data_IF_568422370770
#
_entry.id   IF_568422370770
#
_cell.length_a   1.000
_cell.length_b   1.000
_cell.length_c   1.000
_cell.angle_alpha   90.00
_cell.angle_beta   90.00
_cell.angle_gamma   90.00
#
_symmetry.space_group_name_H-M   'P 1'
#
loop_
_entity.id
_entity.type
_entity.pdbx_description
1 polymer ?
#
# COMPACT_ATOMS: atom_id res chain seq x y z
N UNK A 1 25.44 -39.34 -21.81
CA UNK A 1 24.61 -40.05 -20.76
C UNK A 1 23.67 -38.93 -20.20
N UNK A 2 21.86 -38.69 -20.02
CA UNK A 2 21.24 -37.51 -19.92
C UNK A 2 20.98 -38.47 -18.60
N UNK A 3 20.64 -38.09 -17.35
CA UNK A 3 20.10 -38.75 -16.10
C UNK A 3 18.71 -37.53 -15.98
N UNK A 4 17.90 -37.59 -16.69
CA UNK A 4 16.38 -36.81 -16.65
C UNK A 4 15.81 -37.05 -15.11
N UNK A 5 15.18 -36.09 -14.22
CA UNK A 5 14.88 -36.10 -12.79
C UNK A 5 13.52 -35.06 -13.30
N UNK A 6 12.23 -35.88 -13.25
CA UNK A 6 11.02 -34.91 -13.23
C UNK A 6 10.38 -35.03 -11.99
N UNK A 7 9.94 -32.90 -12.25
CA UNK A 7 9.12 -32.92 -10.99
C UNK A 7 7.58 -32.25 -11.56
N UNK A 8 6.82 -33.03 -11.68
CA UNK A 8 5.24 -32.71 -12.12
C UNK A 8 4.91 -31.06 -11.62
N UNK A 9 5.05 -30.43 -12.17
CA UNK A 9 4.03 -28.62 -11.76
C UNK A 9 2.55 -29.17 -12.62
N UNK A 10 1.46 -29.07 -11.71
CA UNK A 10 -0.37 -29.01 -12.25
C UNK A 10 -0.25 -27.93 -12.85
N UNK A 11 -0.52 -27.27 -14.04
CA UNK A 11 -1.40 -26.12 -14.62
C UNK A 11 -0.77 -24.93 -14.05
N UNK A 12 -0.69 -23.68 -14.76
CA UNK A 12 -0.81 -23.67 -16.57
C UNK A 12 0.15 -21.82 -16.75
N UNK A 13 0.44 -21.97 -18.23
CA UNK A 13 1.45 -21.43 -18.93
C UNK A 13 2.97 -20.86 -18.38
N UNK A 14 3.36 -21.22 -19.52
CA UNK A 14 4.84 -20.69 -19.73
C UNK A 14 4.93 -19.35 -20.39
N UNK A 15 5.71 -18.59 -19.44
CA UNK A 15 6.17 -17.29 -20.17
C UNK A 15 7.69 -17.31 -20.29
N UNK A 16 8.57 -16.63 -21.31
CA UNK A 16 9.69 -17.24 -21.62
C UNK A 16 10.63 -16.47 -21.10
N UNK A 17 11.66 -16.78 -20.17
CA UNK A 17 12.38 -16.18 -19.38
C UNK A 17 13.05 -15.64 -20.92
N UNK A 18 13.50 -14.22 -21.12
CA UNK A 18 14.46 -13.61 -22.14
C UNK A 18 15.61 -12.70 -20.82
N UNK A 19 16.97 -13.58 -21.37
CA UNK A 19 18.19 -13.00 -20.55
C UNK A 19 18.92 -12.05 -21.75
N UNK A 20 19.00 -10.71 -21.25
CA UNK A 20 19.75 -10.00 -22.06
C UNK A 20 21.09 -9.94 -20.95
N UNK A 21 22.50 -10.60 -22.04
CA UNK A 21 23.34 -9.94 -21.85
C UNK A 21 23.86 -9.10 -22.76
N UNK A 22 24.22 -8.02 -22.18
CA UNK A 22 24.81 -6.86 -22.81
C UNK A 22 26.29 -6.91 -22.06
N UNK A 23 27.32 -7.23 -22.99
CA UNK A 23 28.51 -7.23 -23.21
C UNK A 23 29.23 -5.39 -23.01
N UNK A 24 29.93 -5.24 -22.03
CA UNK A 24 30.82 -3.60 -21.88
C UNK A 24 31.78 -3.21 -23.18
N UNK A 25 31.52 -1.71 -23.28
CA UNK A 25 32.39 -1.12 -23.81
C UNK A 25 32.83 0.26 -23.21
N UNK A 26 33.99 0.44 -22.64
CA UNK A 26 34.31 1.62 -21.69
C UNK A 26 34.19 2.60 -23.15
N UNK A 27 33.77 4.00 -22.39
CA UNK A 27 33.93 5.25 -23.20
C UNK A 27 34.35 6.09 -21.88
N UNK A 28 35.84 6.57 -21.74
CA UNK A 28 36.12 7.96 -20.09
C UNK A 28 35.83 9.48 -20.64
N UNK A 29 35.18 10.12 -19.92
CA UNK A 29 34.87 11.31 -20.25
C UNK A 29 35.22 11.96 -18.57
N UNK A 30 36.38 12.62 -18.66
CA UNK A 30 37.29 13.42 -17.58
C UNK A 30 35.86 14.64 -17.32
N UNK A 31 35.99 14.42 -15.94
CA UNK A 31 35.41 16.11 -14.87
C UNK A 31 36.35 16.31 -14.29
N UNK A 32 36.54 17.74 -14.42
CA UNK A 32 37.25 18.67 -13.63
C UNK A 32 36.28 19.31 -12.47
N UNK A 33 36.86 19.73 -11.45
CA UNK A 33 35.95 19.87 -10.17
C UNK A 33 35.83 21.55 -10.13
N UNK A 34 34.71 21.81 -9.69
CA UNK A 34 34.61 23.50 -9.40
C UNK A 34 33.94 23.57 -7.81
N UNK A 35 34.97 23.73 -7.22
CA UNK A 35 34.39 24.07 -5.65
C UNK A 35 32.64 24.37 -4.96
N UNK A 36 33.18 23.64 -3.94
CA UNK A 36 32.28 24.10 -2.50
C UNK A 36 32.84 25.75 -2.01
N UNK A 37 31.93 26.39 -1.35
CA UNK A 37 31.72 27.03 -0.35
C UNK A 37 30.87 27.49 -0.13
N UNK A 38 30.53 27.29 1.83
CA UNK A 38 31.12 27.85 2.55
C UNK A 38 30.51 27.68 3.73
N UNK A 39 30.34 27.11 5.05
CA UNK A 39 30.70 27.57 6.41
C UNK A 39 29.62 28.43 7.42
N UNK A 40 29.80 28.16 8.13
CA UNK A 40 29.70 28.28 9.77
C UNK A 40 28.81 27.66 10.93
N UNK A 41 29.83 27.84 12.10
CA UNK A 41 29.82 27.26 13.30
C UNK A 41 29.01 27.90 14.43
N UNK A 42 28.74 27.07 15.78
CA UNK A 42 29.25 26.53 16.82
C UNK A 42 28.04 26.51 17.84
N UNK A 43 28.47 25.86 18.99
CA UNK A 43 29.55 25.65 19.99
C UNK A 43 29.25 23.99 20.91
N UNK A 44 30.45 23.79 21.56
CA UNK A 44 30.24 22.45 22.08
C UNK A 44 30.08 22.52 24.01
N UNK A 45 29.36 21.61 24.08
CA UNK A 45 29.74 20.90 25.97
C UNK A 45 29.42 19.38 25.85
N UNK A 46 30.53 19.08 25.62
CA UNK A 46 31.58 18.32 26.35
C UNK A 46 31.44 17.75 27.32
N UNK A 47 31.13 16.32 27.72
CA UNK A 47 31.92 15.35 28.70
C UNK A 47 32.35 14.51 28.13
N UNK A 48 34.11 14.32 28.31
CA UNK A 48 35.10 12.86 27.74
C UNK A 48 34.83 11.95 28.78
N UNK A 49 34.91 10.92 28.00
CA UNK A 49 35.35 9.42 28.59
C UNK A 49 36.16 9.05 27.36
N UNK A 50 37.99 8.49 27.27
CA UNK A 50 38.91 8.63 26.60
C UNK A 50 38.70 6.80 26.82
N UNK A 51 37.99 5.91 25.57
CA UNK A 51 38.55 5.09 25.46
C UNK A 51 39.88 5.00 23.85
N UNK A 52 40.93 4.69 24.81
CA UNK A 52 41.66 4.10 23.65
C UNK A 52 41.94 3.61 22.30
N UNK A 53 41.72 3.87 21.40
CA UNK A 53 41.86 2.56 19.83
C UNK A 53 43.38 2.58 20.04
N UNK A 54 43.62 1.34 19.99
CA UNK A 54 44.92 0.17 19.44
C UNK A 54 44.69 0.42 18.06
N UNK A 55 45.85 1.04 17.32
CA UNK A 55 46.21 0.86 15.83
C UNK A 55 46.18 -0.56 15.17
N UNK A 56 45.70 -1.26 14.73
CA UNK A 56 45.56 -2.10 13.86
C UNK A 56 45.82 -1.54 12.42
N UNK A 57 46.59 -2.03 11.41
CA UNK A 57 47.28 -2.20 10.16
C UNK A 57 45.98 -2.39 9.25
N UNK A 58 45.04 -1.72 8.56
CA UNK A 58 44.19 -2.00 7.54
C UNK A 58 45.02 -2.62 6.43
N UNK A 59 45.08 -4.11 6.28
CA UNK A 59 45.39 -4.35 5.02
C UNK A 59 44.18 -4.70 4.30
N UNK A 60 43.93 -4.09 2.67
CA UNK A 60 42.89 -3.92 2.23
C UNK A 60 42.27 -5.26 2.20
N UNK A 61 41.52 -5.72 2.29
CA UNK A 61 39.81 -6.75 2.13
C UNK A 61 39.13 -6.48 1.07
N UNK A 62 38.94 -6.96 0.33
CA UNK A 62 37.73 -6.46 -0.76
C UNK A 62 36.58 -7.56 -0.18
N UNK A 63 36.06 -6.18 0.39
CA UNK A 63 34.51 -7.08 1.17
C UNK A 63 33.53 -7.78 0.25
N UNK A 64 33.86 -9.07 -0.06
CA UNK A 64 32.63 -9.33 -0.97
C UNK A 64 31.57 -9.17 -0.05
N UNK A 65 30.09 -8.90 -1.09
CA UNK A 65 29.39 -8.98 -0.34
C UNK A 65 28.84 -10.18 0.10
N UNK A 66 28.32 -10.97 1.34
CA UNK A 66 27.78 -12.02 1.75
C UNK A 66 26.90 -12.95 1.19
N UNK A 67 26.63 -13.77 0.77
CA UNK A 67 25.89 -14.22 -0.38
C UNK A 67 24.78 -14.36 0.96
N UNK A 68 23.37 -13.98 0.62
CA UNK A 68 21.93 -13.67 1.71
C UNK A 68 21.86 -15.19 1.48
N UNK A 69 21.77 -16.15 2.56
CA UNK A 69 21.21 -17.52 2.44
C UNK A 69 19.73 -17.31 2.64
N UNK A 70 19.63 -17.48 1.79
CA UNK A 70 17.73 -17.85 1.76
C UNK A 70 17.14 -19.33 2.00
N UNK A 71 17.60 -20.01 2.92
CA UNK A 71 17.30 -21.16 3.73
C UNK A 71 16.43 -20.59 4.52
N UNK A 72 14.67 -20.88 4.53
CA UNK A 72 14.11 -20.14 5.19
C UNK A 72 14.46 -20.70 6.69
N UNK A 73 14.76 -19.96 7.70
CA UNK A 73 14.78 -20.58 9.22
C UNK A 73 13.98 -21.83 9.21
N UNK A 74 14.05 -22.47 10.25
CA UNK A 74 12.75 -23.69 10.95
C UNK A 74 11.65 -23.11 11.12
N UNK A 75 10.63 -23.55 10.58
CA UNK A 75 9.19 -22.95 10.70
C UNK A 75 8.88 -23.35 11.91
N UNK A 76 9.27 -23.07 12.92
CA UNK A 76 8.74 -23.72 13.99
C UNK A 76 7.06 -23.19 14.85
N UNK A 77 7.14 -21.98 14.36
CA UNK A 77 5.75 -21.30 14.53
C UNK A 77 5.12 -21.10 13.78
N UNK A 78 3.95 -21.16 12.92
CA UNK A 78 3.36 -20.98 12.36
C UNK A 78 2.56 -19.96 13.18
N UNK A 79 2.31 -18.84 12.18
CA UNK A 79 1.38 -17.39 12.72
C UNK A 79 0.38 -18.11 12.80
N UNK A 80 -0.33 -18.45 11.96
CA UNK A 80 -1.89 -19.06 12.18
C UNK A 80 -2.22 -19.78 13.31
N UNK A 81 -1.31 -20.70 13.55
CA UNK A 81 -1.38 -21.61 14.70
C UNK A 81 -1.52 -20.75 16.35
N UNK A 82 -0.24 -19.63 15.87
CA UNK A 82 -0.47 -18.94 17.34
C UNK A 82 -1.95 -17.86 17.63
N UNK A 83 -2.13 -17.64 16.19
CA UNK A 83 -3.44 -16.87 16.78
C UNK A 83 -4.62 -17.13 16.59
N UNK A 84 -4.64 -18.47 16.49
CA UNK A 84 -5.83 -19.92 16.81
C UNK A 84 -6.03 -20.26 17.92
N UNK A 85 -4.50 -20.70 18.34
CA UNK A 85 -4.39 -20.60 19.89
C UNK A 85 -5.30 -19.21 20.58
N UNK A 86 -4.93 -17.97 20.65
CA UNK A 86 -5.43 -17.27 20.91
C UNK A 86 -6.91 -16.45 20.48
N UNK A 87 -7.82 -17.71 20.38
CA UNK A 87 -8.99 -17.41 19.67
C UNK A 87 -9.68 -17.13 18.45
N UNK A 88 -8.67 -16.48 17.44
CA UNK A 88 -9.07 -16.39 15.78
C UNK A 88 -9.43 -17.43 15.57
N UNK A 89 -10.53 -16.32 14.52
CA UNK A 89 -11.15 -18.04 13.68
C UNK A 89 -10.78 -17.41 12.12
N UNK A 90 -9.84 -18.54 11.64
CA UNK A 90 -9.31 -18.44 10.47
C UNK A 90 -10.16 -19.47 9.07
N UNK A 91 -10.26 -17.96 8.08
CA UNK A 91 -10.81 -18.79 7.03
C UNK A 91 -10.43 -19.80 6.13
N UNK A 92 -10.59 -20.84 5.49
CA UNK A 92 -10.22 -22.04 4.51
C UNK A 92 -8.35 -21.07 4.00
N UNK A 93 -8.76 -20.03 3.36
CA UNK A 93 -7.34 -19.36 2.59
C UNK A 93 -6.47 -18.49 3.47
N UNK A 94 -6.69 -18.83 5.25
CA UNK A 94 -5.34 -18.81 5.69
C UNK A 94 -5.98 -16.91 6.28
N UNK A 95 -7.18 -16.49 5.92
CA UNK A 95 -7.22 -14.79 6.66
C UNK A 95 -8.00 -15.36 7.64
N UNK A 96 -7.38 -14.33 8.50
CA UNK A 96 -8.14 -14.13 9.93
C UNK A 96 -9.64 -13.34 10.15
N UNK A 97 -10.39 -13.88 10.31
CA UNK A 97 -11.84 -13.28 9.81
C UNK A 97 -12.17 -12.38 11.14
N UNK A 98 -11.87 -12.97 12.73
CA UNK A 98 -12.42 -12.17 13.37
C UNK A 98 -11.67 -12.50 14.87
N UNK A 99 -11.05 -11.90 15.80
CA UNK A 99 -11.18 -12.98 17.27
C UNK A 99 -12.11 -12.22 18.22
N UNK A 100 -13.15 -12.22 17.76
CA UNK A 100 -14.41 -12.06 18.50
C UNK A 100 -14.38 -10.67 19.30
N UNK A 101 -13.59 -10.10 19.05
CA UNK A 101 -14.21 -8.36 19.53
C UNK A 101 -13.97 -7.22 18.18
N UNK A 102 -14.65 -7.63 17.39
CA UNK A 102 -14.63 -6.57 15.97
C UNK A 102 -15.46 -5.25 16.20
N UNK A 103 -16.33 -5.35 17.55
CA UNK A 103 -16.72 -3.78 18.01
C UNK A 103 -15.82 -3.17 18.71
N UNK A 104 -14.93 -3.58 19.43
CA UNK A 104 -14.15 -3.27 20.21
C UNK A 104 -12.42 -2.48 19.86
N UNK A 105 -12.31 -3.46 18.34
CA UNK A 105 -11.54 -2.98 17.63
C UNK A 105 -11.77 -2.34 16.62
N UNK A 106 -12.74 -1.86 15.99
CA UNK A 106 -13.17 -0.76 15.72
C UNK A 106 -13.16 0.51 16.19
N UNK A 107 -13.77 0.57 17.72
CA UNK A 107 -13.50 1.39 18.36
C UNK A 107 -12.30 1.84 18.86
N UNK A 108 -11.25 0.96 18.83
CA UNK A 108 -9.92 1.04 19.02
C UNK A 108 -8.90 1.83 18.10
N UNK A 109 -9.41 2.07 17.19
CA UNK A 109 -9.34 3.05 15.82
C UNK A 109 -9.37 4.65 16.42
N UNK A 110 -10.16 5.18 16.82
CA UNK A 110 -9.86 6.51 17.59
C UNK A 110 -9.34 6.73 18.46
N UNK A 111 -9.24 6.25 19.65
CA UNK A 111 -8.61 6.04 20.74
C UNK A 111 -7.76 4.92 21.10
N UNK A 112 -7.19 4.47 20.11
CA UNK A 112 -6.05 3.36 20.84
C UNK A 112 -5.31 2.94 19.34
N UNK A 113 -4.97 1.54 19.59
CA UNK A 113 -3.75 0.89 18.82
C UNK A 113 -4.51 -0.15 18.36
N UNK A 114 -4.74 -0.30 17.12
CA UNK A 114 -4.75 -1.93 16.18
C UNK A 114 -3.84 -2.14 15.45
N UNK A 115 -4.01 -3.78 15.50
CA UNK A 115 -3.14 -4.55 14.68
C UNK A 115 -4.11 -5.67 13.80
N UNK A 116 -3.74 -5.33 12.74
CA UNK A 116 -4.42 -6.41 11.67
C UNK A 116 -3.08 -7.02 10.60
N UNK A 117 -3.72 -8.67 10.69
CA UNK A 117 -3.00 -8.92 10.07
C UNK A 117 -2.87 -9.10 7.70
N UNK A 118 -2.28 -8.63 7.16
CA UNK A 118 -2.47 -8.48 6.05
C UNK A 118 -1.44 -9.34 4.94
N UNK A 119 -1.05 -10.15 6.02
CA UNK A 119 0.14 -11.08 4.95
C UNK A 119 -0.47 -12.01 3.45
N UNK A 120 -1.76 -11.64 3.48
CA UNK A 120 -2.78 -12.73 2.55
C UNK A 120 -2.59 -11.62 1.08
N UNK A 121 -1.75 -10.49 1.36
CA UNK A 121 -1.90 -9.18 0.31
C UNK A 121 -0.45 -9.82 -0.49
N UNK A 122 -0.36 -9.74 -1.86
CA UNK A 122 0.86 -10.30 -2.64
C UNK A 122 1.75 -9.19 -2.54
N UNK A 123 3.12 -9.71 -2.53
CA UNK A 123 4.16 -9.29 -2.20
C UNK A 123 5.40 -9.54 -3.70
N UNK A 124 5.47 -8.72 -4.16
CA UNK A 124 6.43 -8.53 -5.49
C UNK A 124 7.63 -8.06 -5.10
N UNK A 125 8.89 -8.47 -5.33
CA UNK A 125 10.15 -8.16 -5.36
C UNK A 125 10.29 -7.49 -6.25
N UNK A 126 10.82 -6.19 -6.77
CA UNK A 126 11.85 -6.16 -8.44
C UNK A 126 13.36 -5.80 -7.93
N UNK A 127 13.73 -6.53 -8.51
CA UNK A 127 15.61 -6.33 -8.42
C UNK A 127 15.97 -6.16 -10.10
N UNK A 128 17.24 -5.36 -9.81
CA UNK A 128 17.88 -5.11 -11.41
C UNK A 128 18.41 -4.18 -11.58
N UNK A 129 19.29 -3.56 -12.47
CA UNK A 129 19.59 -2.16 -12.22
C UNK A 129 18.84 -1.24 -12.95
N UNK A 130 17.37 -1.99 -13.83
CA UNK A 130 16.54 -1.09 -14.39
C UNK A 130 15.46 -0.96 -13.83
N UNK A 131 15.19 -1.41 -12.35
CA UNK A 131 13.96 -1.59 -11.74
C UNK A 131 13.38 -0.81 -11.70
N UNK A 132 13.70 0.60 -10.92
CA UNK A 132 13.13 1.46 -10.94
C UNK A 132 12.34 2.31 -12.57
N UNK A 133 13.18 2.13 -13.84
CA UNK A 133 12.82 2.40 -15.20
C UNK A 133 11.54 1.25 -15.39
N UNK A 134 11.46 0.36 -15.36
CA UNK A 134 10.45 -0.73 -15.25
C UNK A 134 9.72 -0.34 -14.72
N UNK A 135 9.22 -0.34 -13.24
CA UNK A 135 8.06 0.01 -12.19
C UNK A 135 7.71 1.55 -12.96
N UNK A 136 8.45 2.57 -13.16
CA UNK A 136 8.12 3.64 -13.84
C UNK A 136 7.17 3.28 -15.06
N UNK A 137 7.38 2.28 -15.87
CA UNK A 137 6.92 2.40 -17.05
C UNK A 137 5.85 1.54 -17.00
N UNK A 138 5.72 0.85 -15.79
CA UNK A 138 4.55 -0.54 -15.94
C UNK A 138 3.60 0.12 -15.16
N UNK A 139 3.59 1.22 -14.29
CA UNK A 139 2.32 1.90 -13.28
C UNK A 139 2.48 3.31 -13.39
N UNK A 140 1.24 3.91 -12.78
CA UNK A 140 0.89 5.31 -12.83
C UNK A 140 1.48 6.39 -12.58
N UNK A 141 2.77 5.68 -11.12
CA UNK A 141 3.21 6.73 -10.24
C UNK A 141 4.73 7.42 -10.87
N UNK A 142 5.02 8.04 -10.11
CA UNK A 142 6.49 8.60 -11.02
C UNK A 142 7.76 7.84 -9.48
N UNK A 143 8.01 7.09 -9.97
CA UNK A 143 9.47 6.47 -9.21
C UNK A 143 10.62 6.81 -9.41
N UNK A 144 11.18 7.78 -9.90
CA UNK A 144 12.33 8.69 -10.25
C UNK A 144 12.37 9.71 -9.98
N UNK A 145 11.49 9.78 -8.90
CA UNK A 145 11.52 11.01 -7.87
C UNK A 145 11.78 10.81 -6.75
N UNK A 146 11.52 8.88 -6.46
CA UNK A 146 11.79 8.17 -4.99
C UNK A 146 13.52 7.80 -4.63
N UNK A 147 13.06 7.96 -3.55
CA UNK A 147 14.80 7.53 -2.96
C UNK A 147 14.58 6.70 -1.95
N UNK A 148 16.10 5.96 -1.83
CA UNK A 148 16.03 4.62 -1.05
C UNK A 148 14.97 5.31 0.27
N UNK A 149 14.38 4.75 1.10
CA UNK A 149 13.39 4.53 2.18
C UNK A 149 12.44 5.55 1.79
N UNK A 150 11.61 5.72 1.05
CA UNK A 150 10.59 5.88 0.63
C UNK A 150 9.52 5.28 -0.14
N UNK A 151 8.72 5.76 -0.53
CA UNK A 151 7.87 4.86 -1.09
C UNK A 151 6.42 5.78 -1.92
N UNK A 152 5.32 5.12 -2.49
CA UNK A 152 4.29 5.62 -2.78
C UNK A 152 3.20 4.70 -3.35
N UNK A 153 1.85 5.13 -3.36
CA UNK A 153 0.36 4.52 -3.87
C UNK A 153 0.53 4.75 -5.40
N UNK A 154 0.28 3.72 -6.37
CA UNK A 154 0.80 3.25 -7.49
C UNK A 154 -0.55 2.75 -8.46
N UNK A 155 -0.98 2.69 -9.13
CA UNK A 155 -1.50 2.03 -9.86
C UNK A 155 -1.36 1.18 -11.02
N UNK A 156 -1.65 -0.20 -11.58
CA UNK A 156 -1.88 -0.67 -12.77
C UNK A 156 -2.55 -0.67 -13.69
N UNK A 157 -2.45 -0.62 -14.82
CA UNK A 157 -3.47 0.16 -15.61
C UNK A 157 -3.34 -0.39 -17.12
N UNK A 158 -4.84 -0.94 -17.54
CA UNK A 158 -4.14 -1.27 -19.28
C UNK A 158 -4.52 0.02 -20.01
N UNK A 159 -4.23 -0.47 -21.10
CA UNK A 159 -3.81 0.41 -21.93
C UNK A 159 -4.76 1.47 -22.22
N UNK A 160 -6.33 1.05 -21.84
CA UNK A 160 -7.77 1.42 -21.95
C UNK A 160 -7.79 2.80 -20.60
N UNK A 161 -6.85 2.63 -19.73
CA UNK A 161 -6.62 3.55 -18.32
C UNK A 161 -7.77 2.26 -17.28
N UNK A 162 -8.14 0.95 -17.60
CA UNK A 162 -9.04 0.27 -16.52
C UNK A 162 -8.08 0.05 -15.57
N UNK A 163 -7.96 -0.37 -14.12
CA UNK A 163 -7.59 -0.64 -13.37
C UNK A 163 -7.16 -1.75 -13.11
N UNK A 164 -6.50 -2.33 -13.06
CA UNK A 164 -6.08 -3.62 -12.81
C UNK A 164 -5.85 -4.10 -11.94
N UNK A 165 -5.17 -3.39 -10.85
CA UNK A 165 -4.38 -3.40 -9.16
C UNK A 165 -4.16 -2.38 -8.58
N UNK A 166 -3.48 -1.77 -7.56
CA UNK A 166 -3.31 -1.01 -6.71
C UNK A 166 -2.18 -1.54 -5.88
N UNK A 167 -1.05 -0.64 -6.05
CA UNK A 167 0.30 -1.25 -5.09
C UNK A 167 0.50 -0.36 -4.70
N UNK A 168 1.09 -0.57 -2.53
CA UNK A 168 1.91 0.58 -2.06
C UNK A 168 3.52 -0.36 -2.43
N UNK A 169 4.45 0.74 -3.02
CA UNK A 169 5.43 0.37 -3.49
C UNK A 169 6.75 1.02 -2.48
N UNK A 170 7.67 0.43 -2.29
CA UNK A 170 8.98 1.29 -1.75
C UNK A 170 10.09 0.97 -2.33
N UNK A 171 10.90 1.80 -2.12
CA UNK A 171 12.84 1.65 -2.43
C UNK A 171 13.23 1.20 -1.25
N UNK A 172 13.10 0.21 -0.98
CA UNK A 172 13.89 -0.61 0.36
C UNK A 172 15.34 0.35 0.51
N UNK A 173 15.69 0.72 1.76
CA UNK A 173 16.71 0.72 2.38
C UNK A 173 17.38 -0.58 2.59
N UNK A 174 19.10 -0.60 2.38
CA UNK A 174 19.75 -1.74 3.48
C UNK A 174 20.82 -1.42 4.32
N UNK A 175 20.17 -0.97 5.60
CA UNK A 175 20.74 -0.63 6.95
C UNK A 175 20.36 -0.29 8.05
N UNK A 176 20.94 -0.38 9.30
CA UNK A 176 20.22 -0.86 10.62
C UNK A 176 19.54 0.21 11.18
N UNK A 177 19.39 -0.17 12.95
CA UNK A 177 18.26 -0.16 13.63
C UNK A 177 18.48 1.79 14.39
N UNK A 178 17.12 2.05 14.38
CA UNK A 178 16.67 3.54 15.55
C UNK A 178 15.14 3.63 15.11
N UNK A 179 14.17 3.10 15.87
CA UNK A 179 12.68 3.15 15.83
C UNK A 179 12.43 4.54 16.06
N UNK A 180 13.04 5.21 17.05
CA UNK A 180 12.64 6.48 17.31
C UNK A 180 13.22 7.57 16.61
N UNK A 181 13.02 7.26 15.05
CA UNK A 181 13.52 8.09 14.15
C UNK A 181 12.59 8.33 13.26
N UNK A 182 11.13 7.19 13.29
CA UNK A 182 10.19 7.54 12.10
C UNK A 182 9.27 8.03 13.16
N UNK A 183 8.60 8.53 14.20
CA UNK A 183 7.74 9.16 14.83
C UNK A 183 7.79 10.41 14.29
N UNK A 184 7.06 11.14 13.27
CA UNK A 184 6.40 12.74 12.68
C UNK A 184 7.01 12.27 11.30
N UNK A 185 7.61 10.79 10.77
CA UNK A 185 8.32 11.14 9.70
C UNK A 185 6.69 11.01 8.65
N UNK A 186 6.71 11.60 7.11
CA UNK A 186 6.38 11.57 6.05
C UNK A 186 5.37 10.19 6.03
N UNK A 187 4.31 10.30 5.29
CA UNK A 187 4.01 8.88 4.76
C UNK A 187 5.08 8.28 3.50
N UNK A 188 5.05 6.97 3.80
CA UNK A 188 5.92 6.56 3.12
C UNK A 188 7.69 6.29 2.83
N UNK A 189 7.53 6.98 4.16
CA UNK A 189 9.14 6.88 4.85
C UNK A 189 9.00 5.60 5.32
N UNK A 190 10.22 4.78 5.47
CA UNK A 190 10.44 3.28 6.23
C UNK A 190 11.95 3.24 6.54
N UNK A 191 11.80 2.08 7.54
CA UNK A 191 12.68 2.04 7.97
C UNK A 191 13.30 0.44 8.61
N UNK A 192 14.32 -0.03 8.50
CA UNK A 192 14.66 -1.86 9.05
C UNK A 192 15.20 -2.11 10.69
N UNK A 193 14.59 -2.90 11.30
CA UNK A 193 14.37 -3.65 12.40
C UNK A 193 14.74 -5.06 12.22
N UNK A 194 15.63 -5.35 13.37
CA UNK A 194 15.48 -7.19 13.74
C UNK A 194 15.09 -7.59 14.99
N UNK A 195 14.28 -8.79 14.57
CA UNK A 195 13.75 -8.82 15.71
C UNK A 195 13.64 -10.98 15.89
N UNK A 196 14.91 -10.79 17.17
CA UNK A 196 15.35 -12.30 16.58
C UNK A 196 16.22 -12.41 15.92
N UNK A 197 16.88 -11.61 15.75
CA UNK A 197 18.23 -11.64 14.33
C UNK A 197 17.20 -12.12 12.74
N UNK A 198 15.70 -12.17 13.06
CA UNK A 198 15.42 -11.49 11.35
C UNK A 198 14.45 -10.17 11.54
N UNK A 199 14.84 -10.07 10.52
CA UNK A 199 14.16 -8.75 9.54
C UNK A 199 13.46 -8.09 9.49
N UNK A 200 12.93 -6.78 10.14
CA UNK A 200 11.59 -6.24 9.89
C UNK A 200 11.56 -4.71 9.14
N UNK A 201 10.65 -4.94 8.21
CA UNK A 201 10.74 -3.40 7.43
C UNK A 201 9.41 -2.77 8.57
N UNK A 202 9.59 -1.56 8.30
CA UNK A 202 8.39 -0.47 9.06
C UNK A 202 8.49 0.53 8.31
N UNK A 203 7.13 0.35 7.61
CA UNK A 203 7.11 2.19 6.77
C UNK A 203 5.85 2.76 7.69
N UNK A 204 6.45 4.05 7.19
CA UNK A 204 4.77 4.91 8.02
C UNK A 204 4.27 5.11 6.79
N UNK A 205 2.74 5.33 7.78
CA UNK A 205 1.15 4.46 7.08
C UNK A 205 0.91 3.69 6.74
N UNK A 206 -0.19 3.24 6.54
CA UNK A 206 -1.06 2.25 6.50
C UNK A 206 -1.64 2.19 4.88
N UNK A 207 -2.25 0.80 4.84
CA UNK A 207 -3.24 1.00 3.93
C UNK A 207 -4.51 1.97 3.41
N UNK A 208 -5.40 2.14 4.27
CA UNK A 208 -6.52 2.81 4.83
C UNK A 208 -6.05 4.46 4.89
N UNK A 209 -4.60 4.63 4.82
CA UNK A 209 -3.77 6.06 4.70
C UNK A 209 -4.66 6.90 5.74
N UNK A 210 -4.55 6.14 7.20
CA UNK A 210 -4.90 6.74 8.50
C UNK A 210 -3.59 6.87 9.31
N UNK A 211 -3.52 7.45 10.32
CA UNK A 211 -1.77 7.32 10.96
C UNK A 211 -1.62 5.61 11.01
N UNK A 212 -0.33 5.62 11.43
CA UNK A 212 0.11 4.05 11.97
C UNK A 212 1.20 3.60 10.91
N UNK A 213 1.52 2.39 11.11
CA UNK A 213 2.87 1.64 10.22
C UNK A 213 2.52 0.44 9.65
N UNK A 214 2.68 0.20 8.53
CA UNK A 214 2.91 -0.96 7.72
C UNK A 214 4.34 -1.99 7.97
N UNK A 215 3.89 -2.98 8.58
CA UNK A 215 5.44 -3.88 9.06
C UNK A 215 5.51 -4.79 7.74
N UNK A 216 6.58 -5.36 7.18
CA UNK A 216 7.19 -6.22 6.31
C UNK A 216 7.69 -7.05 7.00
N UNK A 217 7.81 -8.28 7.39
CA UNK A 217 8.74 -9.31 8.31
C UNK A 217 8.72 -10.71 7.47
N UNK A 218 9.63 -11.60 7.89
CA UNK A 218 9.77 -12.88 7.34
C UNK A 218 8.35 -13.60 8.08
N UNK A 219 7.74 -14.53 8.01
CA UNK A 219 6.94 -15.61 8.44
C UNK A 219 7.66 -16.17 10.15
N UNK A 220 8.90 -16.43 10.24
CA UNK A 220 9.49 -16.53 11.96
C UNK A 220 9.36 -15.14 12.47
N UNK A 221 9.35 -13.84 12.18
CA UNK A 221 8.92 -12.85 12.81
C UNK A 221 7.94 -12.65 13.26
N UNK A 222 6.93 -13.28 12.72
CA UNK A 222 5.51 -12.48 12.97
C UNK A 222 4.96 -12.90 14.17
N UNK A 223 5.10 -13.94 14.66
CA UNK A 223 4.47 -14.29 15.86
C UNK A 223 5.10 -13.15 16.86
N UNK A 224 6.04 -13.07 17.53
CA UNK A 224 7.03 -12.67 17.97
C UNK A 224 6.73 -10.93 18.05
N UNK A 225 6.87 -10.03 16.61
CA UNK A 225 6.43 -9.28 17.26
C UNK A 225 4.68 -8.60 17.41
N UNK A 226 4.20 -9.85 16.59
CA UNK A 226 2.58 -9.94 16.48
C UNK A 226 2.72 -9.54 18.54
N UNK A 227 2.92 -10.04 19.33
CA UNK A 227 2.70 -10.78 20.86
C UNK A 227 3.62 -9.35 21.72
N UNK A 228 4.16 -8.99 20.97
CA UNK A 228 5.59 -8.23 21.39
C UNK A 228 4.31 -6.42 20.96
N UNK A 229 3.17 -6.13 20.15
CA UNK A 229 2.43 -5.33 19.81
C UNK A 229 1.38 -5.82 20.72
N UNK A 230 0.35 -6.75 21.02
CA UNK A 230 -0.41 -7.18 22.04
C UNK A 230 -0.10 -6.60 23.14
N UNK A 231 1.07 -7.15 23.97
CA UNK A 231 1.61 -6.88 24.73
C UNK A 231 1.60 -5.22 25.54
N UNK A 232 2.39 -3.99 24.70
CA UNK A 232 1.91 -2.77 24.63
C UNK A 232 0.55 -2.53 24.27
N UNK A 233 -0.50 -2.82 24.66
CA UNK A 233 -1.68 -2.73 24.56
C UNK A 233 -2.43 -2.58 23.29
N UNK A 234 -2.16 -3.07 22.13
CA UNK A 234 -2.85 -3.25 20.77
C UNK A 234 -3.91 -4.02 20.88
N UNK A 235 -5.06 -3.97 20.49
CA UNK A 235 -6.34 -4.70 19.80
C UNK A 235 -6.05 -5.38 19.01
N UNK A 236 -5.86 -6.79 18.63
CA UNK A 236 -5.73 -7.04 17.58
C UNK A 236 -7.62 -7.14 16.55
N UNK A 237 -7.14 -7.11 15.33
CA UNK A 237 -8.44 -6.62 14.27
C UNK A 237 -8.28 -8.05 13.48
N UNK A 238 -9.74 -8.54 12.96
CA UNK A 238 -10.02 -9.30 12.03
C UNK A 238 -10.28 -8.64 10.62
N UNK A 239 -10.17 -9.45 9.40
CA UNK A 239 -10.43 -8.80 8.22
C UNK A 239 -12.05 -8.29 8.07
N UNK A 240 -12.84 -9.02 8.73
CA UNK A 240 -14.54 -8.45 9.23
C UNK A 240 -14.50 -6.73 9.59
N UNK A 241 -13.46 -6.61 10.70
CA UNK A 241 -13.32 -5.29 11.02
C UNK A 241 -12.86 -4.30 10.85
N UNK A 242 -12.01 -5.35 9.91
CA UNK A 242 -11.30 -4.06 8.60
C UNK A 242 -11.60 -4.08 7.34
N UNK A 243 -12.40 -4.62 6.76
CA UNK A 243 -13.62 -4.41 6.13
C UNK A 243 -14.22 -3.12 6.41
N UNK A 244 -14.86 -3.16 7.38
CA UNK A 244 -15.74 -2.27 7.94
C UNK A 244 -14.75 -1.22 8.26
N UNK A 245 -14.25 -0.85 8.52
CA UNK A 245 -12.93 0.42 8.98
C UNK A 245 -12.43 0.56 7.26
N UNK A 246 -12.12 0.22 6.38
CA UNK A 246 -12.13 0.45 5.41
C UNK A 246 -13.29 1.15 4.26
N UNK A 247 -14.12 0.88 4.34
CA UNK A 247 -15.74 1.28 4.13
C UNK A 247 -16.22 2.56 4.34
N UNK A 248 -16.47 2.61 6.02
CA UNK A 248 -16.38 3.27 6.93
C UNK A 248 -15.75 4.81 7.28
N UNK A 249 -14.42 4.67 7.29
CA UNK A 249 -13.24 5.34 7.63
C UNK A 249 -12.35 6.15 6.69
N UNK A 250 -12.29 4.88 5.71
CA UNK A 250 -11.43 4.63 4.77
C UNK A 250 -12.15 5.13 3.41
N UNK A 251 -12.96 4.97 3.15
CA UNK A 251 -13.79 4.67 1.59
C UNK A 251 -12.49 4.54 0.36
N UNK A 252 -11.67 3.72 0.81
CA UNK A 252 -10.62 3.26 0.09
C UNK A 252 -11.24 2.13 -0.80
N UNK A 253 -10.88 2.23 -2.03
CA UNK A 253 -11.23 1.41 -3.49
C UNK A 253 -10.75 0.21 -2.71
N UNK A 254 -11.26 -1.27 -3.04
CA UNK A 254 -10.56 -2.59 -3.04
C UNK A 254 -11.03 -3.12 -5.02
N UNK A 255 -9.33 -3.95 -4.85
CA UNK A 255 -9.73 -5.04 -5.81
C UNK A 255 -11.47 -5.91 -5.52
N UNK A 256 -11.32 -5.95 -7.20
CA UNK A 256 -12.67 -6.66 -7.03
C UNK A 256 -14.32 -6.23 -6.88
N UNK A 257 -13.85 -5.11 -6.06
CA UNK A 257 -15.01 -4.38 -5.63
C UNK A 257 -15.35 -2.92 -6.42
N UNK A 258 -14.52 -1.90 -5.98
CA UNK A 258 -14.27 -0.48 -6.77
C UNK A 258 -13.47 -0.38 -7.59
N UNK A 259 -12.48 -1.34 -7.41
CA UNK A 259 -11.43 -1.29 -8.45
C UNK A 259 -11.48 -3.13 -9.70
N UNK A 260 -12.16 -2.62 -10.56
CA UNK A 260 -12.51 -3.65 -11.88
C UNK A 260 -12.45 -2.97 -13.12
N UNK A 261 -12.76 -3.97 -14.34
CA UNK A 261 -12.66 -3.42 -15.50
C UNK A 261 -13.51 -2.39 -15.99
N UNK A 262 -14.69 -1.87 -15.10
CA UNK A 262 -15.96 -1.72 -15.35
C UNK A 262 -15.23 0.16 -15.04
N UNK A 263 -14.64 0.41 -13.93
CA UNK A 263 -14.17 1.56 -13.87
C UNK A 263 -12.46 1.95 -14.64
N UNK A 264 -12.74 3.41 -14.24
CA UNK A 264 -11.34 4.02 -14.43
C UNK A 264 -10.98 4.66 -13.07
N UNK A 265 -9.33 4.77 -13.24
CA UNK A 265 -8.74 5.20 -12.29
C UNK A 265 -9.45 6.50 -11.73
N UNK A 266 -9.38 7.26 -11.99
CA UNK A 266 -9.98 8.51 -11.78
C UNK A 266 -11.24 8.67 -11.33
N UNK A 267 -12.10 7.70 -12.20
CA UNK A 267 -13.77 7.49 -11.76
C UNK A 267 -13.87 7.17 -10.04
N UNK A 268 -12.56 6.32 -9.68
CA UNK A 268 -12.06 5.45 -8.49
C UNK A 268 -11.48 6.43 -7.64
N UNK A 269 -11.61 7.65 -7.60
CA UNK A 269 -10.55 8.96 -7.21
C UNK A 269 -9.20 8.44 -6.81
N UNK A 270 -8.46 7.95 -7.51
CA UNK A 270 -7.11 7.41 -7.29
C UNK A 270 -6.01 8.75 -7.79
N UNK A 271 -6.52 10.22 -7.50
CA UNK A 271 -5.99 11.10 -8.50
C UNK A 271 -4.17 11.18 -7.83
N UNK A 272 -4.02 10.88 -6.61
CA UNK A 272 -2.73 10.88 -6.09
C UNK A 272 -1.68 9.96 -6.48
N UNK A 273 -2.36 8.61 -7.03
CA UNK A 273 -1.73 7.62 -7.36
C UNK A 273 -1.08 8.19 -8.58
N UNK A 274 -1.32 9.18 -9.88
CA UNK A 274 -1.34 9.04 -10.97
C UNK A 274 -0.03 10.63 -11.37
N UNK A 275 0.63 10.32 -11.31
CA UNK A 275 1.80 11.38 -11.93
C UNK A 275 0.85 11.98 -13.47
N UNK A 276 0.58 12.66 -13.42
CA UNK A 276 0.25 13.54 -14.78
C UNK A 276 1.48 14.31 -15.65
N UNK A 277 2.79 14.48 -15.01
CA UNK A 277 3.98 15.05 -15.07
C UNK A 277 4.84 14.24 -15.55
N UNK A 278 4.86 13.27 -15.57
CA UNK A 278 5.70 11.65 -16.08
C UNK A 278 6.09 11.57 -17.31
N UNK A 279 7.18 10.66 -17.49
CA UNK A 279 7.63 10.08 -19.10
C UNK A 279 6.58 9.44 -19.43
N UNK A 280 6.10 8.65 -20.17
CA UNK A 280 5.43 7.04 -20.83
C UNK A 280 5.10 6.41 -20.16
N UNK A 281 3.82 5.81 -19.56
CA UNK A 281 3.36 5.02 -19.02
C UNK A 281 2.05 4.08 -19.49
N UNK A 282 2.21 2.94 -19.57
CA UNK A 282 0.65 2.08 -19.96
C UNK A 282 -0.68 3.08 -19.66
N UNK A 283 -1.40 3.47 -20.55
CA UNK A 283 -2.88 4.07 -20.68
C UNK A 283 -2.56 5.47 -20.25
N UNK A 284 -1.44 5.85 -19.82
CA UNK A 284 -1.67 7.41 -19.56
C UNK A 284 -2.02 8.96 -21.10
N UNK A 285 -2.13 7.88 -22.38
CA UNK A 285 -3.12 8.81 -23.26
C UNK A 285 -4.50 8.61 -22.97
N UNK A 286 -4.51 7.54 -22.55
CA UNK A 286 -6.55 7.63 -22.36
C UNK A 286 -6.75 8.44 -21.03
N UNK A 287 -5.93 8.36 -19.84
CA UNK A 287 -5.98 9.59 -18.70
C UNK A 287 -6.10 10.78 -19.28
N UNK A 288 -4.70 11.05 -19.85
CA UNK A 288 -4.90 12.44 -20.38
C UNK A 288 -5.79 12.82 -21.37
N UNK A 289 -6.34 12.25 -21.97
CA UNK A 289 -7.69 12.63 -22.91
C UNK A 289 -9.15 12.62 -21.80
N UNK A 290 -8.78 11.67 -21.01
CA UNK A 290 -10.12 12.23 -19.88
C UNK A 290 -9.56 13.11 -18.86
N UNK A 291 -8.92 13.82 -18.45
CA UNK A 291 -8.65 15.11 -18.32
C UNK A 291 -8.79 16.19 -18.97
N UNK A 292 -8.16 16.14 -20.04
CA UNK A 292 -8.07 17.25 -20.98
C UNK A 292 -9.63 17.70 -21.66
N UNK A 293 -10.74 16.60 -21.80
CA UNK A 293 -12.08 17.02 -21.99
C UNK A 293 -12.46 16.65 -21.37
N UNK A 294 -12.66 16.97 -20.00
CA UNK A 294 -13.13 16.77 -18.43
C UNK A 294 -14.34 15.38 -19.20
N UNK A 295 -13.69 14.34 -19.32
CA UNK A 295 -14.01 13.27 -19.67
C UNK A 295 -14.89 12.35 -19.02
N UNK A 296 -14.52 12.44 -17.46
CA UNK A 296 -14.70 11.67 -15.91
C UNK A 296 -16.20 12.04 -15.65
N UNK A 297 -17.05 10.69 -16.34
CA UNK A 297 -18.29 10.72 -16.17
C UNK A 297 -19.19 10.30 -15.25
N UNK A 298 -18.38 9.65 -13.93
CA UNK A 298 -19.04 8.77 -12.65
C UNK A 298 -17.71 8.94 -11.69
N UNK A 299 -18.13 8.96 -10.46
CA UNK A 299 -17.05 9.22 -9.61
C UNK A 299 -17.51 8.07 -8.66
N UNK A 300 -16.56 7.36 -7.31
CA UNK A 300 -16.93 7.06 -6.58
C UNK A 300 -16.79 7.62 -5.48
N UNK A 301 -18.52 7.20 -4.31
CA UNK A 301 -19.02 7.79 -3.70
C UNK A 301 -19.20 7.28 -2.31
N UNK A 302 -18.98 7.89 -0.87
CA UNK A 302 -19.90 7.17 -0.09
C UNK A 302 -20.90 7.17 -0.01
N UNK A 303 -22.41 6.52 0.82
CA UNK A 303 -23.56 6.87 0.65
C UNK A 303 -23.92 5.83 2.60
N UNK A 304 -24.29 6.68 3.08
CA UNK A 304 -25.37 6.73 4.45
C UNK A 304 -26.36 6.24 3.91
N UNK A 305 -26.48 4.89 4.62
CA UNK A 305 -28.18 4.11 4.11
C UNK A 305 -28.45 4.22 5.42
N UNK A 306 -30.20 3.87 4.70
CA UNK A 306 -31.43 3.81 5.95
C UNK A 306 -31.52 2.31 6.53
N UNK A 307 -30.61 1.71 5.60
CA UNK A 307 -30.78 0.01 6.11
C UNK A 307 -29.92 -0.68 4.97
N UNK A 308 -29.62 -2.14 5.53
CA UNK A 308 -28.59 -2.90 4.05
C UNK A 308 -28.93 -2.78 3.52
N UNK A 309 -27.83 -2.93 2.28
CA UNK A 309 -27.64 -2.77 0.77
C UNK A 309 -26.64 -3.67 0.32
N UNK A 310 -27.45 -4.43 -1.12
CA UNK A 310 -26.31 -5.75 -1.51
C UNK A 310 -25.57 -4.86 -2.59
N UNK A 311 -24.20 -4.98 -2.37
CA UNK A 311 -23.39 -4.63 -3.33
C UNK A 311 -24.13 -5.01 -5.24
N UNK A 312 -23.74 -4.48 -6.36
CA UNK A 312 -24.68 -4.66 -7.25
C UNK A 312 -26.06 -3.71 -7.21
N UNK A 313 -26.38 -3.51 -6.18
CA UNK A 313 -27.94 -2.59 -6.26
C UNK A 313 -27.60 -1.42 -6.93
N UNK A 314 -28.87 -1.50 -7.76
CA UNK A 314 -29.00 0.10 -8.79
C UNK A 314 -29.15 1.24 -7.92
N UNK A 315 -28.15 2.38 -8.03
CA UNK A 315 -28.68 3.92 -7.26
C UNK A 315 -29.28 4.85 -8.03
N UNK A 316 -29.91 5.00 -7.92
CA UNK A 316 -31.70 5.92 -8.49
C UNK A 316 -31.43 7.39 -7.72
N UNK A 317 -32.14 8.45 -8.76
CA UNK A 317 -31.93 10.01 -8.27
C UNK A 317 -33.61 9.67 -9.37
N UNK A 318 -34.05 10.79 -8.83
CA UNK A 318 -35.68 11.54 -9.23
C UNK A 318 -36.09 10.13 -10.55
N UNK A 319 -35.88 9.03 -9.98
CA UNK A 319 -36.58 8.21 -10.51
C UNK A 319 -35.61 7.17 -11.44
N UNK A 320 -34.22 7.73 -12.01
CA UNK A 320 -33.39 7.22 -12.88
C UNK A 320 -32.06 6.65 -12.26
N UNK A 321 -31.78 5.25 -12.96
CA UNK A 321 -30.79 4.77 -12.64
C UNK A 321 -29.26 5.77 -12.99
N UNK A 322 -28.88 5.96 -11.77
CA UNK A 322 -27.27 6.97 -12.10
C UNK A 322 -26.25 6.28 -11.51
N UNK A 323 -26.55 4.62 -11.08
CA UNK A 323 -24.97 4.30 -10.36
C UNK A 323 -25.38 3.38 -9.91
N UNK A 324 -24.43 2.40 -9.21
CA UNK A 324 -24.54 1.24 -8.38
C UNK A 324 -23.51 1.11 -7.34
N UNK A 325 -24.27 0.32 -6.34
CA UNK A 325 -23.54 0.50 -5.11
C UNK A 325 -22.08 -0.43 -5.16
N UNK A 326 -21.21 -0.40 -4.67
CA UNK A 326 -20.08 -1.36 -4.46
C UNK A 326 -19.61 -2.12 -3.81
N UNK A 327 -19.40 -1.69 -2.23
CA UNK A 327 -19.64 -2.44 -1.42
C UNK A 327 -20.22 -1.75 -0.06
N UNK A 328 -21.14 -2.55 0.55
CA UNK A 328 -21.83 -2.30 2.35
C UNK A 328 -20.63 -2.80 3.36
N UNK A 329 -21.33 -1.90 4.21
CA UNK A 329 -20.70 -2.08 5.94
C UNK A 329 -21.71 -1.64 7.12
N UNK A 330 -22.49 -2.36 7.83
CA UNK A 330 -22.47 -2.13 9.07
C UNK A 330 -22.17 -1.47 9.95
N UNK A 331 -22.78 0.40 10.64
CA UNK A 331 -21.98 1.03 10.96
C UNK A 331 -20.94 0.33 12.68
N UNK A 332 -20.99 1.38 13.58
CA UNK A 332 -20.92 0.47 14.58
C UNK A 332 -22.13 0.30 15.93
N UNK A 333 -23.37 1.27 15.79
CA UNK A 333 -24.64 1.01 15.65
C UNK A 333 -25.70 0.25 15.40
N UNK A 334 -26.21 -1.01 15.26
CA UNK A 334 -26.87 -1.88 14.35
C UNK A 334 -27.65 -1.39 13.53
N UNK A 335 -28.17 0.48 13.88
CA UNK A 335 -29.01 1.08 12.64
C UNK A 335 -28.02 1.93 11.96
N UNK A 336 -26.85 1.61 11.83
CA UNK A 336 -25.81 2.59 11.05
C UNK A 336 -25.28 1.48 9.36
N UNK A 337 -25.66 2.49 8.43
CA UNK A 337 -25.34 1.28 7.35
C UNK A 337 -24.68 2.49 6.54
N UNK A 338 -23.57 1.79 6.23
CA UNK A 338 -22.84 2.77 4.82
C UNK A 338 -22.54 1.97 3.67
N UNK A 339 -22.54 2.51 2.81
CA UNK A 339 -21.72 2.19 1.08
C UNK A 339 -20.75 2.34 0.49
N UNK A 340 -20.40 2.16 -0.11
CA UNK A 340 -19.60 2.84 -1.55
C UNK A 340 -20.21 2.50 -2.74
N UNK A 341 -20.35 3.46 -3.78
CA UNK A 341 -21.17 3.30 -4.95
C UNK A 341 -20.08 4.20 -6.06
N UNK A 342 -20.48 4.25 -7.27
CA UNK A 342 -20.43 4.73 -8.28
C UNK A 342 -21.83 5.75 -9.18
N UNK A 343 -21.50 7.13 -8.85
CA UNK A 343 -22.62 7.84 -9.42
C UNK A 343 -22.48 8.67 -10.21
N UNK A 344 -23.19 8.73 -11.19
CA UNK A 344 -22.55 9.75 -12.39
C UNK A 344 -22.41 11.42 -11.73
N UNK A 345 -21.63 11.88 -12.08
CA UNK A 345 -21.20 12.81 -11.57
C UNK A 345 -22.54 14.13 -12.05
N UNK A 346 -22.89 13.85 -12.68
CA UNK A 346 -24.21 15.24 -13.22
C UNK A 346 -25.02 14.90 -12.48
N UNK A 347 -25.67 13.77 -11.77
CA UNK A 347 -26.45 13.31 -11.07
C UNK A 347 -26.96 13.47 -9.53
N UNK A 348 -25.95 13.88 -9.02
CA UNK A 348 -25.35 13.66 -7.53
C UNK A 348 -24.18 14.86 -6.84
N UNK A 349 -24.38 15.28 -5.87
CA UNK A 349 -23.49 15.72 -4.84
C UNK A 349 -23.28 15.79 -3.44
N UNK A 350 -22.43 16.00 -2.71
CA UNK A 350 -22.59 15.95 -1.46
C UNK A 350 -23.54 16.10 -1.04
N UNK A 351 -24.18 15.38 -0.17
CA UNK A 351 -25.41 15.76 0.92
C UNK A 351 -26.66 15.56 0.15
N UNK A 352 -26.40 15.22 -1.37
CA UNK A 352 -27.83 14.69 -1.85
C UNK A 352 -28.36 13.10 -1.55
N UNK A 353 -30.12 13.16 -1.51
CA UNK A 353 -30.59 12.16 -1.60
C UNK A 353 -30.69 11.14 -2.29
N UNK A 354 -30.27 9.63 -2.54
CA UNK A 354 -30.57 8.65 -3.33
C UNK A 354 -31.52 7.77 -2.89
N UNK A 355 -31.71 6.92 -4.16
CA UNK A 355 -32.74 5.79 -3.32
C UNK A 355 -32.14 4.69 -4.01
N UNK A 356 -31.68 3.60 -3.21
CA UNK A 356 -30.80 2.42 -3.55
C UNK A 356 -31.95 1.38 -3.38
N UNK A 357 -31.72 0.57 -4.40
CA UNK A 357 -32.13 -0.82 -5.16
C UNK A 357 -33.95 -0.10 -5.70
N UNK A 358 -35.01 0.17 -4.89
CA UNK A 358 -36.24 1.10 -4.89
C UNK A 358 -36.89 1.47 -3.57
N UNK A 359 -36.03 1.15 -2.60
CA UNK A 359 -37.06 1.28 -1.37
C UNK A 359 -36.22 1.98 0.08
N UNK A 360 -34.88 1.55 -0.06
CA UNK A 360 -33.19 2.21 0.85
C UNK A 360 -33.26 3.42 0.45
N UNK A 361 -33.34 4.44 1.49
CA UNK A 361 -32.68 6.00 1.07
C UNK A 361 -31.49 5.92 1.51
N UNK A 362 -30.72 7.04 0.79
CA UNK A 362 -29.29 6.95 1.21
C UNK A 362 -29.31 8.42 1.03
N UNK A 363 -28.33 8.95 1.83
CA UNK A 363 -27.26 10.17 1.86
C UNK A 363 -25.98 10.03 1.24
N UNK A 364 -25.75 10.56 -0.26
CA UNK A 364 -24.46 11.26 -0.54
C UNK A 364 -23.19 11.87 0.40
N UNK A 365 -21.97 11.22 0.76
CA UNK A 365 -20.98 12.00 1.89
C UNK A 365 -19.77 11.72 0.94
N UNK A 366 -19.18 12.55 1.30
CA UNK A 366 -17.48 12.60 0.87
C UNK A 366 -17.23 11.38 1.95
N UNK A 367 -16.22 10.86 1.99
CA UNK A 367 -15.29 10.00 2.42
C UNK A 367 -13.56 10.43 2.70
N UNK A 368 -13.13 10.40 3.74
CA UNK A 368 -11.95 10.88 4.01
C UNK A 368 -10.79 10.42 3.35
N UNK A 369 -10.65 8.98 2.73
CA UNK A 369 -9.55 8.96 1.64
C UNK A 369 -9.98 9.83 0.41
N UNK A 370 -11.28 9.48 -0.04
CA UNK A 370 -11.59 10.29 -1.38
C UNK A 370 -11.55 11.90 -1.27
N UNK A 371 -12.09 12.56 -0.56
CA UNK A 371 -11.92 14.08 0.13
C UNK A 371 -10.35 14.10 -0.19
N UNK A 372 -8.98 13.65 0.11
CA UNK A 372 -7.85 13.44 -0.34
C UNK A 372 -7.00 13.80 -1.68
N UNK A 373 -8.01 13.27 -2.46
CA UNK A 373 -7.87 12.40 -3.97
C UNK A 373 -7.93 13.73 -4.44
N UNK A 374 -7.28 15.05 -4.81
CA UNK A 374 -7.94 16.14 -5.73
C UNK A 374 -7.30 16.20 -6.72
N UNK A 375 -7.94 16.55 -7.89
CA UNK A 375 -6.89 16.66 -9.11
C UNK A 375 -6.12 17.56 -8.86
N UNK A 376 -4.87 17.41 -9.41
CA UNK A 376 -3.88 18.57 -9.50
C UNK A 376 -4.68 20.12 -10.00
N UNK A 377 -4.75 21.09 -9.29
CA UNK A 377 -5.33 22.75 -9.46
C UNK A 377 -4.43 22.94 -10.81
N UNK A 378 -4.92 23.65 -11.91
CA UNK A 378 -4.36 24.03 -13.03
C UNK A 378 -3.36 25.13 -12.36
N UNK A 379 -2.80 25.76 -11.45
CA UNK A 379 -1.99 26.80 -11.24
C UNK A 379 -1.02 26.04 -10.60
N UNK A 380 -0.82 24.77 -10.59
CA UNK A 380 0.92 24.12 -10.22
C UNK A 380 1.50 24.09 -11.98
N UNK A 381 0.82 25.00 -12.91
CA UNK A 381 1.95 24.28 -13.92
C UNK A 381 2.39 25.52 -14.63
N UNK A 382 3.18 26.14 -13.75
CA UNK A 382 3.52 27.37 -13.86
C UNK A 382 5.22 27.70 -13.29
#
# INVERSE_FOLDING_TARGET
MATTGTQRFLGGATLPYIRTTTSGSSSSFRSRPHHINGAFWRKKTSTNEKLRLLSRSSSGGTFAALPFDLSPPPIDHDFLETVTAAGAKVSDDGIIETFGNDDEALDATDNGVVVVDLSHFGRIRVSGEDRIQFLHNQSTANFECLHEGQGCDTVFVTPTARTIDIAHAWIMVMEGLNLGDLVGQPYGAQQHFSVNGMPVTVGVGNVISAEGFSLLMSPAAAGAVWNTILSQGAIPMGSNAWEKLRVLQGGRPAPQKELTNEFNVLEAGLWNSISLNKGCYKGQETISRLITYDGVKQRLWGICLSAPAEPGSSIIVDGKKVGKVTSYASGRKESEHFGLGYIKRQAASEGDAVTIAENITGTVVEVPFLARQRPPTRDSAS
#
